data_IF_989314696796
#
_entry.id   IF_989314696796
#
_cell.length_a   1.000
_cell.length_b   1.000
_cell.length_c   1.000
_cell.angle_alpha   90.00
_cell.angle_beta   90.00
_cell.angle_gamma   90.00
#
_symmetry.space_group_name_H-M   'P 1'
#
loop_
_entity.id
_entity.type
_entity.pdbx_description
1 polymer ?
#
# COMPACT_ATOMS: atom_id res chain seq x y z
N UNK A 1 -2.19 19.77 13.37
CA UNK A 1 -1.85 19.19 13.02
C UNK A 1 -2.66 18.21 11.77
N UNK A 2 -1.94 17.42 10.80
CA UNK A 2 -2.80 16.72 9.79
C UNK A 2 -2.36 15.62 10.01
N UNK A 3 -3.58 14.60 9.50
CA UNK A 3 -3.58 13.35 10.41
C UNK A 3 -3.76 11.99 9.05
N UNK A 4 -3.22 11.14 8.87
CA UNK A 4 -3.01 10.12 8.21
C UNK A 4 -2.60 8.59 8.25
N UNK A 5 -3.58 7.62 7.69
CA UNK A 5 -3.48 6.39 7.72
C UNK A 5 -2.53 5.37 6.40
N UNK A 6 -2.00 4.79 7.10
CA UNK A 6 -0.54 4.08 6.49
C UNK A 6 -0.86 2.53 6.94
N UNK A 7 -1.80 1.78 5.67
CA UNK A 7 -2.05 -0.05 6.08
C UNK A 7 -0.82 -0.28 6.19
N UNK A 8 -0.39 -1.34 6.87
CA UNK A 8 0.64 -2.27 7.20
C UNK A 8 1.74 -1.39 7.21
N UNK A 9 1.82 -0.44 7.91
CA UNK A 9 2.84 0.48 8.20
C UNK A 9 3.84 0.68 9.16
N UNK A 10 4.08 -0.69 9.57
CA UNK A 10 4.95 -0.79 10.81
C UNK A 10 6.44 -1.69 10.00
N UNK A 11 6.82 -1.84 8.44
CA UNK A 11 7.42 -2.37 8.20
C UNK A 11 8.05 -1.95 6.63
N UNK A 12 8.77 -2.56 6.08
CA UNK A 12 8.93 -2.22 4.61
C UNK A 12 8.62 -1.17 3.92
N UNK A 13 8.14 -0.99 2.79
CA UNK A 13 7.34 0.41 2.23
C UNK A 13 6.47 1.19 3.08
N UNK A 14 5.33 0.46 4.03
CA UNK A 14 4.60 1.00 4.62
C UNK A 14 5.24 1.80 6.11
N UNK A 15 6.47 1.06 6.46
CA UNK A 15 6.95 1.71 7.06
C UNK A 15 7.96 2.93 6.59
N UNK A 16 8.29 2.87 5.65
CA UNK A 16 9.07 4.24 4.94
C UNK A 16 8.33 5.39 4.83
N UNK A 17 7.02 4.69 4.40
CA UNK A 17 5.72 5.57 4.02
C UNK A 17 5.30 6.68 5.37
N UNK A 18 5.33 5.52 6.49
CA UNK A 18 4.69 6.28 7.72
C UNK A 18 6.23 7.27 8.29
N UNK A 19 7.20 6.90 7.98
CA UNK A 19 8.19 7.89 8.81
C UNK A 19 7.95 9.05 7.38
N UNK A 20 8.18 8.86 6.28
CA UNK A 20 8.14 9.99 5.27
C UNK A 20 6.95 11.26 6.06
N UNK A 21 5.89 10.75 6.06
CA UNK A 21 5.14 11.43 7.12
C UNK A 21 5.01 12.28 7.98
N UNK A 22 5.36 11.48 8.71
CA UNK A 22 5.78 12.08 10.31
C UNK A 22 7.02 13.04 10.44
N UNK A 23 7.80 12.81 9.87
CA UNK A 23 9.06 13.94 8.74
C UNK A 23 8.27 15.38 8.17
N UNK A 24 7.22 14.87 7.90
CA UNK A 24 6.09 16.35 6.93
C UNK A 24 5.14 16.70 8.41
N UNK A 25 5.10 16.40 9.70
CA UNK A 25 4.45 16.86 10.47
C UNK A 25 3.05 16.29 10.74
N UNK A 26 3.29 14.83 10.33
CA UNK A 26 1.41 14.68 10.29
C UNK A 26 1.36 13.21 11.47
N UNK A 27 0.52 13.34 12.07
CA UNK A 27 0.23 12.44 12.80
C UNK A 27 -0.42 11.13 12.27
N UNK A 28 0.81 10.16 12.53
CA UNK A 28 0.15 8.66 11.80
C UNK A 28 -0.25 7.45 12.27
N UNK A 29 -1.92 6.70 12.02
CA UNK A 29 -2.10 6.10 12.36
C UNK A 29 -1.55 4.81 11.50
N UNK A 30 -1.30 3.77 12.05
CA UNK A 30 -0.94 2.25 11.32
C UNK A 30 -1.55 0.93 11.45
N UNK A 31 -2.16 0.42 10.60
CA UNK A 31 -2.08 -0.77 10.95
C UNK A 31 -1.14 -1.80 10.77
N UNK A 32 -1.16 -2.88 11.44
CA UNK A 32 -0.27 -4.01 11.50
C UNK A 32 -0.95 -5.43 11.96
N UNK A 33 -0.12 -6.42 11.93
CA UNK A 33 -0.36 -7.75 12.07
C UNK A 33 1.27 -8.63 12.48
N UNK A 34 0.73 -9.42 12.88
CA UNK A 34 2.30 -10.03 13.82
C UNK A 34 2.67 -9.77 15.14
N UNK A 35 3.87 -9.70 15.21
CA UNK A 35 4.48 -9.47 16.69
C UNK A 35 4.48 -7.93 17.15
N UNK A 36 3.90 -7.63 18.61
CA UNK A 36 3.92 -6.11 18.82
C UNK A 36 5.09 -5.52 18.69
N UNK A 37 4.99 -4.34 17.71
CA UNK A 37 5.77 -2.79 17.27
C UNK A 37 5.81 -2.69 18.69
N UNK A 38 7.50 -2.37 18.91
CA UNK A 38 7.92 -2.04 20.13
C UNK A 38 8.32 -0.45 20.56
N UNK A 39 8.77 0.04 19.10
CA UNK A 39 9.30 1.70 19.20
C UNK A 39 8.32 2.28 19.48
N UNK A 40 9.08 3.85 20.37
CA UNK A 40 7.90 4.50 20.68
C UNK A 40 8.33 5.71 19.87
N UNK A 41 7.20 5.74 19.12
CA UNK A 41 7.70 7.35 17.62
C UNK A 41 6.66 7.93 17.94
N UNK A 42 7.28 9.15 18.60
CA UNK A 42 6.56 10.32 18.81
C UNK A 42 5.42 10.78 17.13
N UNK A 43 4.31 11.20 17.71
CA UNK A 43 2.92 11.03 16.55
C UNK A 43 2.95 9.51 15.84
N UNK A 44 3.31 8.64 15.78
CA UNK A 44 3.28 7.00 15.27
C UNK A 44 1.92 6.96 16.09
N UNK A 45 1.09 5.94 15.72
CA UNK A 45 -0.20 5.65 16.52
C UNK A 45 -0.12 3.76 15.64
N UNK A 46 0.94 2.56 16.23
CA UNK A 46 0.80 1.39 15.77
C UNK A 46 -0.52 0.38 16.34
N UNK A 47 -1.31 0.60 15.82
CA UNK A 47 -2.94 -0.77 16.09
C UNK A 47 -3.09 -1.96 14.98
N UNK A 48 -3.11 -2.87 16.31
CA UNK A 48 -2.96 -4.47 15.60
C UNK A 48 -4.04 -4.61 15.11
N UNK A 49 -3.94 -5.01 13.57
CA UNK A 49 -5.50 -5.06 12.39
C UNK A 49 -5.27 -6.06 11.99
N UNK A 50 -5.64 -7.45 12.04
CA UNK A 50 -6.16 -8.27 11.12
C UNK A 50 -6.70 -7.98 9.83
N UNK A 51 -6.60 -7.10 8.43
CA UNK A 51 -7.40 -6.95 7.70
C UNK A 51 -8.14 -8.02 6.92
N UNK A 52 -8.02 -9.40 6.99
CA UNK A 52 -8.46 -10.37 6.57
C UNK A 52 -9.83 -10.67 7.73
N UNK A 53 -10.09 -10.02 8.83
CA UNK A 53 -11.08 -9.62 9.60
C UNK A 53 -11.78 -8.60 9.10
N UNK A 54 -13.48 -8.55 8.89
CA UNK A 54 -14.00 -6.95 8.48
C UNK A 54 -14.39 -6.41 9.84
N UNK A 55 -14.79 -6.80 11.21
CA UNK A 55 -14.64 -6.67 12.46
C UNK A 55 -13.88 -5.52 12.95
N UNK A 56 -12.30 -6.50 12.70
CA UNK A 56 -10.81 -5.57 13.06
C UNK A 56 -11.36 -3.75 12.53
N UNK A 57 -11.17 -4.15 11.18
CA UNK A 57 -10.87 -3.27 10.02
C UNK A 57 -12.39 -1.83 10.70
N UNK A 58 -13.63 -2.29 10.92
CA UNK A 58 -14.42 -1.54 11.76
C UNK A 58 -13.92 -0.41 12.82
N UNK A 59 -13.47 -1.64 13.76
CA UNK A 59 -12.97 -1.25 14.96
C UNK A 59 -11.73 -0.04 14.92
N UNK A 60 -11.01 -0.39 14.00
CA UNK A 60 -9.91 0.62 13.57
C UNK A 60 -10.49 1.65 13.19
N UNK A 61 -11.40 1.76 12.29
CA UNK A 61 -11.77 3.09 11.54
C UNK A 61 -12.71 3.95 12.87
N UNK A 62 -13.75 3.09 13.75
CA UNK A 62 -14.35 3.63 14.76
C UNK A 62 -13.40 4.20 16.07
N UNK A 63 -12.26 3.82 16.15
CA UNK A 63 -11.30 4.49 16.55
C UNK A 63 -10.94 5.45 15.95
N UNK A 64 -10.27 5.44 14.44
CA UNK A 64 -9.70 6.97 14.07
C UNK A 64 -10.53 7.93 14.53
N UNK A 65 -12.19 7.76 13.79
CA UNK A 65 -12.93 8.24 13.91
C UNK A 65 -13.07 9.33 15.28
N UNK A 66 -12.98 8.54 16.83
CA UNK A 66 -12.97 8.83 17.69
C UNK A 66 -12.11 9.71 18.77
N UNK A 67 -10.76 9.71 17.38
CA UNK A 67 -9.60 10.53 17.38
C UNK A 67 -9.34 11.65 16.36
N UNK A 68 -9.76 11.32 15.23
CA UNK A 68 -9.42 12.44 14.53
C UNK A 68 -10.94 13.40 13.97
N UNK A 69 -10.49 14.24 13.67
CA UNK A 69 -11.70 15.35 13.14
C UNK A 69 -11.80 14.66 11.47
N UNK A 70 -10.55 14.88 11.36
CA UNK A 70 -9.87 15.09 9.68
C UNK A 70 -9.19 13.54 9.40
N UNK A 71 -9.01 13.21 7.85
CA UNK A 71 -7.72 12.24 7.28
C UNK A 71 -7.39 12.90 6.27
N UNK A 72 -6.26 13.50 5.89
CA UNK A 72 -5.73 14.41 4.84
C UNK A 72 -4.77 13.34 4.19
N UNK A 73 -4.61 12.12 4.87
CA UNK A 73 -3.73 11.42 3.92
C UNK A 73 -4.14 10.09 4.22
N UNK A 74 -4.11 9.11 3.35
CA UNK A 74 -4.23 7.75 3.47
C UNK A 74 -3.58 6.79 2.39
N UNK A 75 -2.38 6.11 3.16
CA UNK A 75 -1.87 4.86 1.98
C UNK A 75 -2.25 3.63 2.25
N UNK A 76 -2.96 2.89 1.49
CA UNK A 76 -3.25 1.95 1.23
C UNK A 76 -2.36 0.84 0.98
N UNK A 77 -1.38 0.29 1.53
CA UNK A 77 -0.07 -0.55 1.36
C UNK A 77 -0.41 -2.10 1.91
N UNK A 78 -1.49 -1.98 2.68
CA UNK A 78 -1.27 -3.64 3.16
C UNK A 78 -1.56 -4.41 2.02
N UNK A 79 -1.01 -6.03 1.99
CA UNK A 79 -1.63 -6.67 0.82
C UNK A 79 -0.64 -8.08 1.78
N UNK A 80 -1.10 -9.01 1.00
CA UNK A 80 -0.71 -10.57 1.54
C UNK A 80 -0.65 -11.38 0.06
N UNK A 81 0.56 -12.04 0.17
CA UNK A 81 0.64 -12.55 -1.28
C UNK A 81 0.92 -14.12 -0.91
N UNK A 82 -0.01 -15.12 -1.71
CA UNK A 82 0.29 -16.56 -1.37
C UNK A 82 0.97 -17.21 -2.75
N UNK A 83 2.16 -18.12 -2.48
CA UNK A 83 2.90 -18.41 -3.98
C UNK A 83 2.43 -20.17 -4.02
N UNK A 84 1.65 -19.95 -5.20
CA UNK A 84 0.94 -21.39 -5.33
C UNK A 84 0.83 -21.18 -6.95
N UNK A 85 0.91 -22.64 -7.46
CA UNK A 85 0.41 -22.91 -8.86
C UNK A 85 -1.58 -22.32 -9.04
N UNK A 86 -1.43 -22.16 -9.95
CA UNK A 86 -3.50 -21.50 -10.42
C UNK A 86 -4.42 -22.60 -10.01
N UNK A 87 -3.97 -24.34 -9.76
CA UNK A 87 -4.82 -25.04 -9.29
C UNK A 87 -4.89 -25.50 -8.12
N UNK A 88 -3.92 -25.25 -6.98
CA UNK A 88 -3.29 -25.08 -5.90
C UNK A 88 -3.69 -23.84 -4.75
N UNK A 89 -4.36 -22.92 -5.67
CA UNK A 89 -4.57 -21.87 -4.68
C UNK A 89 -6.48 -22.51 -3.99
N UNK A 90 -6.09 -22.09 -2.82
CA UNK A 90 -7.37 -22.75 -2.78
C UNK A 90 -8.78 -21.13 -2.31
N UNK A 91 -9.76 -21.79 -2.39
CA UNK A 91 -10.51 -19.92 -2.07
C UNK A 91 -10.17 -18.98 -1.00
N UNK A 92 -10.34 -19.64 0.23
CA UNK A 92 -9.59 -19.01 1.37
C UNK A 92 -8.15 -18.23 1.34
N UNK A 93 -7.49 -18.93 0.56
CA UNK A 93 -5.93 -18.26 0.22
C UNK A 93 -6.66 -16.97 -1.11
N UNK A 94 -7.39 -17.03 -1.75
CA UNK A 94 -8.11 -16.18 -2.81
C UNK A 94 -8.88 -15.43 -1.87
N UNK A 95 -9.62 -15.70 -1.06
CA UNK A 95 -10.08 -14.46 -0.19
C UNK A 95 -9.61 -13.86 0.65
N UNK A 96 -8.97 -14.21 1.74
CA UNK A 96 -7.85 -13.56 1.90
C UNK A 96 -6.65 -12.39 1.47
N UNK A 97 -6.94 -12.53 0.51
CA UNK A 97 -5.82 -11.81 -0.54
C UNK A 97 -6.61 -10.55 -0.62
N UNK A 98 -7.93 -10.64 -1.56
CA UNK A 98 -8.57 -9.78 -1.93
C UNK A 98 -9.40 -9.10 -0.75
N UNK A 99 -9.59 -10.12 0.98
CA UNK A 99 -9.82 -9.06 1.67
C UNK A 99 -8.70 -8.10 2.25
N UNK A 100 -7.83 -8.35 2.47
CA UNK A 100 -6.70 -7.60 3.05
C UNK A 100 -6.26 -6.12 1.89
N UNK A 101 -5.97 -6.77 0.78
CA UNK A 101 -5.30 -5.86 -0.39
C UNK A 101 -7.02 -4.99 -0.94
N UNK A 102 -7.85 -5.70 -1.26
CA UNK A 102 -8.90 -4.51 -1.98
C UNK A 102 -9.86 -4.09 -0.81
N UNK A 103 -10.95 -5.19 -0.46
CA UNK A 103 -11.96 -4.76 0.43
C UNK A 103 -11.66 -4.25 1.87
N UNK A 104 -10.47 -3.82 1.94
CA UNK A 104 -10.39 -3.60 3.35
C UNK A 104 -10.19 -2.36 3.40
N UNK A 105 -9.06 -1.66 1.77
CA UNK A 105 -8.85 -0.42 1.73
C UNK A 105 -10.33 0.17 0.92
N UNK A 106 -10.99 -0.37 0.30
CA UNK A 106 -12.69 0.19 -0.16
C UNK A 106 -13.64 0.91 1.33
N UNK A 107 -13.55 -0.27 2.35
CA UNK A 107 -14.35 -0.05 3.58
C UNK A 107 -13.44 1.36 4.34
N UNK A 108 -12.31 1.25 4.72
CA UNK A 108 -11.66 2.13 5.07
C UNK A 108 -11.83 3.52 4.60
N UNK A 109 -11.59 3.30 2.99
CA UNK A 109 -12.00 4.88 2.74
C UNK A 109 -13.53 5.06 2.42
N UNK A 110 -14.50 4.32 1.97
CA UNK A 110 -15.92 4.94 2.10
C UNK A 110 -16.07 5.12 3.39
N UNK A 111 -16.19 4.37 4.56
CA UNK A 111 -16.28 4.79 5.75
C UNK A 111 -15.65 6.10 6.82
N UNK A 112 -14.54 6.48 5.97
CA UNK A 112 -13.84 7.69 6.87
C UNK A 112 -14.19 8.60 5.39
N UNK A 113 -14.89 8.49 4.81
CA UNK A 113 -15.34 9.65 3.46
C UNK A 113 -15.78 10.91 3.93
N UNK A 114 -16.61 10.94 4.48
CA UNK A 114 -17.29 11.99 5.51
C UNK A 114 -15.99 12.95 6.06
N UNK A 115 -14.90 11.93 6.47
CA UNK A 115 -14.01 13.22 7.30
C UNK A 115 -13.06 13.27 6.49
N UNK A 116 -12.72 12.89 5.37
CA UNK A 116 -11.63 12.93 4.45
C UNK A 116 -11.65 14.50 3.92
N UNK A 117 -11.07 15.52 4.25
CA UNK A 117 -11.03 17.08 3.98
C UNK A 117 -10.51 17.78 2.06
N UNK A 118 -11.34 18.52 2.01
CA UNK A 118 -10.74 18.93 0.77
C UNK A 118 -9.04 18.95 0.74
N UNK A 119 -8.67 18.48 -0.58
CA UNK A 119 -7.37 18.60 -1.15
C UNK A 119 -6.68 17.15 -0.19
N UNK A 120 -6.76 16.50 -0.03
CA UNK A 120 -6.33 15.31 0.20
C UNK A 120 -5.17 13.93 -0.28
N UNK A 121 -4.59 13.27 -0.07
CA UNK A 121 -4.61 12.32 -0.81
C UNK A 121 -4.90 10.72 -0.20
N UNK A 122 -4.76 10.50 -1.44
CA UNK A 122 -4.95 8.79 -0.97
C UNK A 122 -3.76 7.98 -2.22
N UNK A 123 -3.61 7.05 -1.64
CA UNK A 123 -2.33 6.40 -2.76
C UNK A 123 -2.19 5.00 -2.01
N UNK A 124 -2.62 4.01 -3.17
CA UNK A 124 -2.56 2.89 -3.24
C UNK A 124 -0.86 2.24 -3.63
N UNK A 125 -0.71 1.18 -2.89
CA UNK A 125 0.59 0.23 -3.09
C UNK A 125 0.21 -0.89 -3.96
N UNK A 126 0.35 -0.78 -5.30
CA UNK A 126 0.10 -1.68 -6.46
C UNK A 126 1.11 -2.48 -6.48
N UNK A 127 1.87 -3.00 -7.71
CA UNK A 127 2.70 -3.70 -7.99
C UNK A 127 3.14 -3.88 -9.70
N UNK A 128 4.51 -4.02 -9.94
CA UNK A 128 4.63 -4.61 -11.36
C UNK A 128 3.88 -5.74 -11.39
N UNK A 129 3.21 -6.54 -10.76
CA UNK A 129 2.55 -7.90 -10.94
C UNK A 129 0.96 -7.35 -11.68
N UNK A 130 0.79 -6.32 -11.05
CA UNK A 130 -0.59 -5.71 -12.21
C UNK A 130 -0.44 -5.38 -12.96
N UNK A 131 1.02 -5.45 -14.06
CA UNK A 131 0.93 -5.23 -15.24
C UNK A 131 1.99 -6.03 -15.87
N UNK A 132 3.08 -6.39 -15.22
CA UNK A 132 3.89 -7.73 -16.10
C UNK A 132 3.15 -9.00 -14.66
N UNK A 133 2.63 -9.73 -15.35
CA UNK A 133 2.12 -11.15 -14.88
C UNK A 133 3.15 -12.33 -14.44
N UNK A 134 3.35 -13.29 -13.55
CA UNK A 134 4.45 -13.79 -13.31
C UNK A 134 3.62 -15.35 -12.60
N UNK A 135 3.79 -16.52 -12.93
CA UNK A 135 3.40 -18.00 -12.59
C UNK A 135 3.39 -17.96 -11.46
N UNK A 136 2.74 -18.50 -10.87
CA UNK A 136 2.61 -19.15 -9.42
C UNK A 136 2.34 -17.37 -8.30
N UNK A 137 1.86 -16.37 -9.21
CA UNK A 137 1.39 -15.96 -8.02
C UNK A 137 0.20 -14.72 -8.59
N UNK A 138 -0.68 -15.08 -9.41
CA UNK A 138 -1.75 -15.20 -10.24
C UNK A 138 -3.14 -14.51 -9.35
N UNK A 139 -3.08 -15.25 -8.15
CA UNK A 139 -4.43 -13.85 -6.88
C UNK A 139 -3.93 -12.89 -6.25
N UNK A 140 -2.54 -12.94 -5.78
CA UNK A 140 -1.93 -11.62 -5.82
C UNK A 140 -2.09 -10.42 -6.91
N UNK A 141 -1.34 -10.78 -8.30
CA UNK A 141 -1.66 -10.35 -9.95
C UNK A 141 -2.83 -9.61 -9.94
N UNK A 142 -3.81 -10.64 -9.45
CA UNK A 142 -5.03 -9.68 -9.29
C UNK A 142 -5.74 -8.97 -8.92
N UNK A 143 -5.53 -9.09 -7.20
CA UNK A 143 -5.57 -8.25 -6.11
C UNK A 143 -4.34 -7.02 -6.29
N UNK A 144 -3.63 -6.19 -7.42
CA UNK A 144 -2.79 -5.93 -7.33
C UNK A 144 -3.26 -4.56 -8.63
N UNK A 145 -4.03 -5.33 -9.36
CA UNK A 145 -4.67 -4.87 -10.98
C UNK A 145 -5.88 -4.45 -10.13
N UNK A 146 -6.74 -4.99 -9.51
CA UNK A 146 -8.10 -4.68 -8.76
C UNK A 146 -7.84 -3.14 -8.29
N UNK A 147 -6.75 -3.15 -7.20
CA UNK A 147 -5.60 -1.92 -6.56
C UNK A 147 -6.04 -0.83 -7.36
N UNK A 148 -5.41 -1.34 -8.54
CA UNK A 148 -5.12 0.35 -9.50
C UNK A 148 -6.28 0.48 -10.08
N UNK A 149 -7.32 -0.69 -10.29
CA UNK A 149 -8.72 0.01 -10.75
C UNK A 149 -9.01 1.13 -9.70
N UNK A 150 -9.83 0.23 -8.77
CA UNK A 150 -10.24 1.01 -7.39
C UNK A 150 -9.64 2.53 -7.67
N UNK A 151 -8.24 2.34 -7.49
CA UNK A 151 -7.71 3.75 -7.50
C UNK A 151 -8.34 4.80 -8.63
N UNK A 152 -8.08 4.33 -9.85
CA UNK A 152 -8.27 5.34 -11.27
C UNK A 152 -10.23 5.53 -10.79
N UNK A 153 -11.12 4.36 -10.40
CA UNK A 153 -12.33 4.71 -10.19
C UNK A 153 -12.56 5.77 -9.16
N UNK A 154 -11.67 5.55 -8.28
CA UNK A 154 -12.00 6.80 -6.64
C UNK A 154 -11.83 7.91 -7.25
N UNK A 155 -10.85 8.32 -8.65
CA UNK A 155 -10.77 10.01 -8.61
C UNK A 155 -12.37 10.42 -8.60
N UNK A 156 -13.43 9.88 -9.68
CA UNK A 156 -14.82 10.42 -9.87
C UNK A 156 -15.60 10.86 -8.79
N UNK A 157 -15.23 9.88 -7.27
CA UNK A 157 -16.18 9.95 -6.12
C UNK A 157 -15.06 11.25 -5.06
N UNK A 158 -14.17 11.66 -5.98
CA UNK A 158 -13.32 13.14 -5.76
C UNK A 158 -13.38 14.27 -6.63
N UNK A 159 -14.24 14.23 -7.02
CA UNK A 159 -14.06 15.17 -8.12
C UNK A 159 -14.53 16.71 -7.72
N UNK A 160 -13.91 17.34 -7.99
CA UNK A 160 -14.12 18.95 -7.40
C UNK A 160 -13.92 19.27 -6.15
N UNK A 161 -13.08 18.18 -5.65
CA UNK A 161 -12.69 18.49 -4.02
C UNK A 161 -11.28 18.72 -4.00
N UNK A 162 -10.35 19.18 -5.13
CA UNK A 162 -8.97 18.66 -4.94
C UNK A 162 -7.86 17.57 -4.70
N UNK A 163 -9.19 16.65 -3.73
CA UNK A 163 -8.09 15.23 -3.43
C UNK A 163 -7.80 14.30 -4.40
N UNK A 164 -6.49 13.81 -4.41
CA UNK A 164 -6.12 12.98 -5.59
C UNK A 164 -5.73 12.04 -5.25
N UNK A 165 -6.19 10.73 -6.02
CA UNK A 165 -6.31 9.56 -5.67
C UNK A 165 -5.04 8.51 -6.69
N UNK A 166 -4.06 7.66 -6.15
CA UNK A 166 -3.15 7.45 -7.27
C UNK A 166 -3.06 6.38 -6.81
N UNK A 167 -2.14 5.29 -7.48
CA UNK A 167 -0.91 4.11 -7.08
C UNK A 167 0.23 3.97 -7.71
N UNK A 168 1.19 3.88 -6.23
CA UNK A 168 2.41 3.51 -7.08
C UNK A 168 2.70 1.97 -6.93
N UNK A 169 2.96 1.97 -7.93
CA UNK A 169 3.66 -0.02 -8.75
C UNK A 169 5.28 -0.25 -8.33
N UNK A 170 5.43 -0.40 -7.53
CA UNK A 170 6.71 -1.24 -7.02
C UNK A 170 6.79 -1.98 -7.57
N UNK A 171 8.63 -2.51 -8.14
CA UNK A 171 8.98 -3.82 -8.74
C UNK A 171 9.68 -4.66 -7.37
N UNK A 172 10.84 -5.29 -7.32
CA UNK A 172 11.34 -5.50 -6.10
C UNK A 172 11.80 -4.91 -5.50
N UNK A 173 11.42 -4.88 -3.71
CA UNK A 173 12.69 -3.69 -3.15
C UNK A 173 12.70 -4.74 -2.39
N UNK A 174 14.39 -4.14 -1.35
CA UNK A 174 14.62 -4.36 -0.19
C UNK A 174 13.85 -4.46 0.80
N UNK A 175 12.99 -5.52 1.21
CA UNK A 175 11.70 -5.03 1.99
C UNK A 175 12.38 -6.82 3.00
N UNK A 176 11.82 -7.13 4.43
CA UNK A 176 11.61 -8.97 4.96
C UNK A 176 11.10 -9.79 3.83
N UNK A 177 10.83 -9.03 3.06
CA UNK A 177 9.61 -10.37 1.89
C UNK A 177 10.38 -10.99 1.06
N UNK A 178 11.98 -10.05 0.93
CA UNK A 178 12.93 -10.75 0.16
C UNK A 178 14.32 -11.01 0.92
N UNK A 179 14.19 -10.99 1.87
CA UNK A 179 15.19 -11.33 2.76
C UNK A 179 15.49 -12.82 2.67
N UNK A 180 14.83 -13.72 2.64
CA UNK A 180 14.59 -15.21 2.89
C UNK A 180 14.79 -15.92 0.89
N UNK A 181 14.90 -14.90 0.60
CA UNK A 181 14.77 -15.19 -1.35
C UNK A 181 16.56 -15.83 -1.52
N UNK A 182 16.27 -17.14 -2.30
CA UNK A 182 17.83 -17.77 -2.05
C UNK A 182 18.37 -16.85 -3.31
N UNK A 183 20.06 -16.91 -3.82
CA UNK A 183 20.88 -15.35 -4.24
C UNK A 183 20.56 -16.32 -5.64
N UNK A 184 20.31 -17.30 -6.32
CA UNK A 184 20.14 -17.71 -7.92
C UNK A 184 18.75 -16.92 -7.80
N UNK A 185 17.49 -17.23 -7.14
CA UNK A 185 16.24 -16.40 -7.46
C UNK A 185 16.62 -14.51 -7.45
N UNK A 186 17.29 -14.26 -6.87
CA UNK A 186 17.74 -12.26 -6.42
C UNK A 186 18.19 -12.63 -7.78
N UNK A 187 19.69 -13.36 -8.17
CA UNK A 187 20.19 -12.55 -9.44
C UNK A 187 19.07 -12.98 -11.49
N UNK A 188 18.79 -13.91 -10.88
CA UNK A 188 17.17 -14.12 -11.89
C UNK A 188 16.58 -12.94 -11.97
N UNK A 189 16.29 -11.98 -10.63
CA UNK A 189 15.58 -10.79 -11.11
C UNK A 189 16.18 -9.89 -11.28
N UNK A 190 17.25 -9.80 -10.52
CA UNK A 190 18.54 -8.62 -11.47
C UNK A 190 18.53 -8.79 -12.62
N UNK A 191 18.70 -9.56 -13.34
CA UNK A 191 18.90 -10.53 -14.59
C UNK A 191 17.58 -9.66 -15.65
N UNK A 192 16.45 -9.03 -14.94
CA UNK A 192 15.30 -8.89 -15.57
C UNK A 192 14.82 -7.24 -15.39
N UNK A 193 15.71 -7.01 -14.53
CA UNK A 193 15.81 -5.38 -14.13
C UNK A 193 17.09 -4.83 -14.78
N UNK A 194 16.67 -3.52 -15.69
CA UNK A 194 17.72 -3.06 -15.88
C UNK A 194 18.44 -2.08 -15.39
N UNK A 195 18.42 -1.89 -14.19
CA UNK A 195 19.37 -1.22 -13.08
C UNK A 195 19.67 -2.68 -12.58
N UNK A 196 19.76 -3.64 -12.48
CA UNK A 196 20.47 -4.76 -12.13
C UNK A 196 20.48 -5.09 -10.10
N UNK A 197 19.60 -4.50 -9.72
CA UNK A 197 19.33 -4.51 -8.24
C UNK A 197 17.93 -4.68 -7.84
N UNK A 198 17.80 -4.87 -6.81
CA UNK A 198 16.14 -4.42 -6.07
C UNK A 198 16.75 -2.55 -5.60
N UNK A 199 15.43 -2.01 -5.95
CA UNK A 199 15.50 -0.73 -5.39
C UNK A 199 15.08 -0.71 -3.71
N UNK A 200 15.72 0.15 -3.24
CA UNK A 200 15.24 0.79 -1.65
C UNK A 200 14.22 0.69 -1.15
N UNK A 201 13.92 0.63 -0.31
CA UNK A 201 12.65 1.49 0.41
C UNK A 201 12.63 3.16 -0.29
N UNK A 202 13.83 3.49 -0.21
CA UNK A 202 13.54 4.96 0.16
C UNK A 202 13.58 5.68 -1.51
N UNK A 203 13.63 4.83 -2.60
CA UNK A 203 14.06 5.22 -3.83
C UNK A 203 11.79 5.07 -3.97
N UNK A 204 11.35 3.56 -3.63
CA UNK A 204 9.78 3.40 -3.54
C UNK A 204 9.23 4.85 -2.64
N UNK A 205 9.86 5.13 -1.91
CA UNK A 205 8.83 6.10 -0.97
C UNK A 205 8.78 7.46 -1.68
N UNK A 206 10.11 8.15 -2.27
CA UNK A 206 10.20 9.04 -3.15
C UNK A 206 9.17 9.08 -3.92
N UNK A 207 8.62 8.20 -4.81
CA UNK A 207 7.20 8.14 -5.15
C UNK A 207 5.83 8.55 -4.84
N UNK A 208 5.73 7.90 -3.70
CA UNK A 208 4.92 8.29 -2.56
C UNK A 208 4.77 9.81 -2.15
N UNK A 209 5.85 10.14 -2.01
CA UNK A 209 6.36 11.74 -1.71
C UNK A 209 5.59 12.44 -2.90
N UNK A 210 6.09 12.28 -4.09
CA UNK A 210 5.90 12.85 -5.16
C UNK A 210 3.91 12.78 -5.24
N UNK A 211 3.77 11.55 -5.24
CA UNK A 211 2.14 11.59 -5.19
C UNK A 211 1.76 12.92 -4.38
N UNK A 212 2.49 12.81 -2.98
CA UNK A 212 1.83 14.04 -1.68
C UNK A 212 1.93 15.35 -2.03
N UNK A 213 3.11 15.71 -2.52
CA UNK A 213 3.13 16.74 -2.64
C UNK A 213 3.16 17.59 -4.32
N UNK A 214 2.55 16.75 -5.08
CA UNK A 214 2.44 17.59 -6.60
C UNK A 214 0.61 17.14 -6.82
N UNK A 215 -0.39 18.09 -6.26
CA UNK A 215 -1.90 18.09 -5.97
C UNK A 215 -1.70 18.19 -7.90
N UNK A 216 -1.15 17.87 -9.10
CA UNK A 216 -1.78 17.68 -10.60
C UNK A 216 -1.66 16.37 -10.87
N UNK A 217 -1.18 15.44 -9.65
CA UNK A 217 -1.01 14.33 -9.91
C UNK A 217 -2.22 13.45 -9.68
N UNK A 218 -3.14 12.87 -10.86
CA UNK A 218 -4.12 12.26 -10.32
C UNK A 218 -5.11 11.32 -11.05
N UNK A 219 -5.39 10.00 -10.56
CA UNK A 219 -5.50 9.13 -11.66
C UNK A 219 -4.22 8.26 -11.66
N UNK A 220 -2.99 8.68 -11.45
CA UNK A 220 -2.08 7.70 -12.30
C UNK A 220 -1.29 6.58 -11.78
N UNK A 221 -0.92 6.02 -12.19
CA UNK A 221 -0.38 4.60 -11.99
C UNK A 221 1.66 5.01 -11.90
N UNK A 222 2.38 5.09 -10.49
CA UNK A 222 3.76 5.28 -10.92
C UNK A 222 4.38 4.11 -10.87
N UNK A 223 5.61 3.60 -11.95
CA UNK A 223 6.03 2.59 -11.96
C UNK A 223 7.32 3.15 -11.71
N UNK A 224 7.51 2.38 -10.38
CA UNK A 224 9.31 2.48 -9.60
C UNK A 224 9.95 0.90 -9.61
N UNK A 225 10.12 0.13 -10.92
CA UNK A 225 10.19 -0.83 -11.12
C UNK A 225 12.31 -1.41 -12.11
N UNK A 226 12.54 -0.15 -11.87
CA UNK A 226 13.90 -0.13 -12.49
C UNK A 226 14.16 -1.02 -13.71
N UNK A 227 13.21 -0.53 -14.49
CA UNK A 227 13.11 -0.99 -15.79
C UNK A 227 12.66 -2.18 -16.30
N UNK A 228 12.08 -3.19 -15.53
CA UNK A 228 11.64 -4.72 -15.36
C UNK A 228 10.73 -4.85 -16.76
N UNK A 229 11.67 -5.73 -17.25
CA UNK A 229 10.81 -6.22 -18.54
C UNK A 229 11.05 -5.21 -19.78
N UNK A 230 12.10 -4.36 -19.66
CA UNK A 230 12.54 -3.75 -21.02
C UNK A 230 14.00 -4.57 -21.41
N UNK A 231 14.44 -5.12 -20.58
CA UNK A 231 16.00 -6.42 -21.35
C UNK A 231 15.63 -7.41 -22.01
#
# INVERSE_FOLDING_TARGET
>A
MKNAIVTGGTSGIGFGCAQMLLNKGYKVYSTYVGPDFKEDIENFFPIKVDQTQREAVYRFIDRVKAECLTIDCIICNAGLSVRKSFTETTDIEWDKQMEVAVNSHYIIIRELFSIIPKNSRIIFTGSQMAVHPHATVLSYGVTKSAVCALAKNLVKEFEGTGTTVNAVIPGFVETPWQKEKPEEIKQNIYNKTAIHRFATIGEVVEAYRFCIDNPFVNGSMIEVNGGYCYK
#
